data_IF_299439265388
#
_entry.id   IF_299439265388
#
_cell.length_a   1.000
_cell.length_b   1.000
_cell.length_c   1.000
_cell.angle_alpha   90.00
_cell.angle_beta   90.00
_cell.angle_gamma   90.00
#
_symmetry.space_group_name_H-M   'P 1'
#
loop_
_entity.id
_entity.type
_entity.pdbx_description
1 polymer ?
#
# COMPACT_ATOMS: atom_id res chain seq x y z
N UNK A 1 -1.69 -19.84 -25.59
CA UNK A 1 -2.66 -18.57 -25.85
C UNK A 1 -2.92 -17.27 -25.06
N UNK A 2 -2.60 -16.38 -25.03
CA UNK A 2 -2.80 -15.05 -24.44
C UNK A 2 -4.28 -14.72 -23.94
N UNK A 3 -4.44 -15.10 -22.44
CA UNK A 3 -5.47 -14.62 -22.14
C UNK A 3 -5.66 -13.40 -20.82
N UNK A 4 -5.82 -12.11 -21.16
CA UNK A 4 -6.21 -11.08 -20.46
C UNK A 4 -7.04 -11.42 -19.48
N UNK A 5 -8.12 -12.21 -19.36
CA UNK A 5 -8.70 -12.14 -18.00
C UNK A 5 -7.94 -13.11 -17.20
N UNK A 6 -6.66 -14.38 -17.13
CA UNK A 6 -6.24 -14.62 -16.36
C UNK A 6 -4.96 -14.20 -16.11
N UNK A 7 -4.34 -13.39 -17.00
CA UNK A 7 -3.52 -12.21 -16.83
C UNK A 7 -3.61 -11.61 -15.31
N UNK A 8 -4.82 -10.68 -15.32
CA UNK A 8 -4.99 -9.52 -14.27
C UNK A 8 -5.83 -10.45 -12.97
N UNK A 9 -5.97 -11.64 -13.57
CA UNK A 9 -6.77 -12.15 -12.14
C UNK A 9 -5.96 -12.55 -10.80
N UNK A 10 -6.76 -12.52 -9.90
CA UNK A 10 -6.33 -12.57 -8.32
C UNK A 10 -7.13 -13.44 -7.32
N UNK A 11 -7.88 -14.07 -8.59
CA UNK A 11 -9.08 -14.73 -7.78
C UNK A 11 -8.48 -15.92 -6.89
N UNK A 12 -9.10 -16.16 -6.14
CA UNK A 12 -8.62 -17.52 -4.84
C UNK A 12 -7.34 -17.12 -4.10
N UNK A 13 -6.63 -15.90 -4.30
CA UNK A 13 -5.40 -15.48 -3.59
C UNK A 13 -5.90 -14.48 -2.38
N UNK A 14 -5.36 -15.39 -1.22
CA UNK A 14 -5.78 -14.43 -0.19
C UNK A 14 -4.59 -13.17 -0.07
N UNK A 15 -5.33 -12.34 0.45
CA UNK A 15 -4.45 -10.71 0.31
C UNK A 15 -4.52 -9.98 1.90
N UNK A 16 -3.27 -9.47 2.20
CA UNK A 16 -3.70 -8.67 4.06
C UNK A 16 -3.33 -7.25 3.44
N UNK A 17 -4.20 -6.61 3.74
CA UNK A 17 -3.72 -4.94 3.18
C UNK A 17 -3.92 -4.25 4.67
N UNK A 18 -2.57 -3.81 5.32
CA UNK A 18 -2.54 -2.30 6.68
C UNK A 18 -3.28 -1.28 6.21
N UNK A 19 -4.23 -0.97 7.01
CA UNK A 19 -4.84 0.39 6.68
C UNK A 19 -5.67 0.28 5.95
N UNK A 20 -6.34 -0.98 5.90
CA UNK A 20 -7.43 -1.18 4.71
C UNK A 20 -8.93 -0.56 5.26
N UNK A 21 -8.79 0.18 6.18
CA UNK A 21 -10.38 0.66 6.88
C UNK A 21 -11.07 1.85 6.23
N UNK A 22 -10.06 2.25 5.22
CA UNK A 22 -10.29 3.65 4.61
C UNK A 22 -9.19 4.13 3.62
N UNK A 23 -9.61 5.03 2.79
CA UNK A 23 -8.54 5.68 1.86
C UNK A 23 -8.26 4.61 0.85
N UNK A 24 -6.85 4.85 0.54
CA UNK A 24 -6.11 3.81 -0.54
C UNK A 24 -6.24 2.02 -0.17
N UNK A 25 -5.76 2.20 1.46
CA UNK A 25 -6.15 0.87 1.59
C UNK A 25 -7.24 -0.08 1.50
N UNK A 26 -8.41 0.82 1.50
CA UNK A 26 -9.90 0.36 1.37
C UNK A 26 -9.92 0.17 0.21
N UNK A 27 -9.88 0.89 -1.02
CA UNK A 27 -9.57 1.17 -2.74
C UNK A 27 -9.10 -0.16 -3.26
N UNK A 28 -8.09 -0.45 -2.36
CA UNK A 28 -7.25 -1.87 -2.77
C UNK A 28 -7.61 -2.99 -2.34
N UNK A 29 -8.26 -2.79 -1.28
CA UNK A 29 -9.10 -4.02 -0.60
C UNK A 29 -10.39 -4.43 -1.22
N UNK A 30 -10.97 -3.23 -1.90
CA UNK A 30 -12.48 -3.06 -2.50
C UNK A 30 -12.21 -4.10 -3.91
N UNK A 31 -11.32 -3.68 -4.35
CA UNK A 31 -10.37 -3.85 -5.86
C UNK A 31 -10.04 -5.58 -5.79
N UNK A 32 -9.74 -5.45 -4.38
CA UNK A 32 -8.95 -7.87 -4.62
C UNK A 32 -10.06 -8.04 -4.45
N UNK A 33 -11.26 -7.51 -3.55
CA UNK A 33 -12.55 -8.43 -3.10
C UNK A 33 -13.23 -8.72 -4.60
N UNK A 34 -13.34 -7.38 -5.56
CA UNK A 34 -14.09 -7.52 -6.68
C UNK A 34 -13.31 -8.54 -7.98
N UNK A 35 -12.13 -8.66 -7.41
CA UNK A 35 -11.13 -9.49 -8.51
C UNK A 35 -11.26 -10.87 -8.09
N UNK A 36 -12.07 -11.19 -6.50
CA UNK A 36 -12.12 -12.52 -6.43
C UNK A 36 -11.32 -13.21 -5.47
N UNK A 37 -10.30 -12.15 -4.83
CA UNK A 37 -9.44 -12.20 -3.55
C UNK A 37 -10.10 -12.67 -2.20
N UNK A 38 -9.43 -13.48 -1.49
CA UNK A 38 -9.79 -13.41 -0.03
C UNK A 38 -9.52 -11.95 0.86
N UNK A 39 -9.58 -11.15 1.70
CA UNK A 39 -9.00 -10.12 1.96
C UNK A 39 -9.14 -10.04 3.46
N UNK A 40 -7.92 -9.31 4.00
CA UNK A 40 -7.98 -9.34 5.20
C UNK A 40 -7.36 -8.08 5.44
N UNK A 41 -8.26 -6.48 5.84
CA UNK A 41 -7.81 -5.72 6.60
C UNK A 41 -7.20 -5.80 7.61
N UNK A 42 -6.42 -4.76 8.00
CA UNK A 42 -5.76 -4.45 9.18
C UNK A 42 -5.77 -2.72 9.33
N UNK A 43 -6.09 -2.42 10.86
CA UNK A 43 -6.33 -0.84 11.24
C UNK A 43 -6.25 -0.87 12.75
N UNK A 44 -5.24 0.17 13.18
CA UNK A 44 -4.92 0.36 14.55
C UNK A 44 -6.73 0.33 15.32
N UNK A 45 -7.75 1.38 14.84
CA UNK A 45 -9.05 1.32 15.30
C UNK A 45 -9.53 -0.10 14.67
N UNK A 46 -10.19 -0.62 15.86
CA UNK A 46 -11.08 -2.04 16.20
C UNK A 46 -12.46 -1.93 15.26
N UNK A 47 -12.96 -0.85 15.72
CA UNK A 47 -14.07 0.22 15.26
C UNK A 47 -14.46 0.04 14.15
N UNK A 48 -13.60 0.67 13.41
CA UNK A 48 -13.74 1.06 11.86
C UNK A 48 -13.34 0.18 11.57
N UNK A 49 -12.15 -0.70 11.47
CA UNK A 49 -11.57 -1.94 11.12
C UNK A 49 -12.76 -2.79 10.58
N UNK A 50 -13.29 -3.42 11.43
CA UNK A 50 -14.80 -4.30 11.65
C UNK A 50 -15.72 -4.04 10.65
N UNK A 51 -16.28 -2.65 10.75
CA UNK A 51 -17.42 -1.64 9.88
C UNK A 51 -17.02 -1.99 9.08
N UNK A 52 -15.59 -1.65 8.09
CA UNK A 52 -14.84 -1.57 7.01
C UNK A 52 -15.43 -3.23 6.20
N UNK A 53 -14.77 -4.23 7.21
CA UNK A 53 -15.12 -5.21 6.71
C UNK A 53 -15.93 -5.54 6.61
N UNK A 54 -17.46 -5.31 7.26
CA UNK A 54 -18.71 -6.05 7.48
C UNK A 54 -19.32 -5.25 6.45
N UNK A 55 -18.71 -3.82 5.82
CA UNK A 55 -19.01 -3.24 4.37
C UNK A 55 -19.10 -4.12 3.17
N UNK A 56 -17.40 -4.28 3.41
CA UNK A 56 -16.69 -4.97 2.28
C UNK A 56 -17.29 -6.59 2.12
N UNK A 57 -17.76 -7.02 3.01
CA UNK A 57 -18.04 -8.34 3.39
C UNK A 57 -19.53 -8.90 2.29
N UNK A 58 -19.65 -7.70 2.09
CA UNK A 58 -21.18 -7.54 0.80
C UNK A 58 -20.52 -7.68 -0.79
N UNK A 59 -19.13 -7.53 -0.67
CA UNK A 59 -18.73 -7.55 -2.07
C UNK A 59 -17.97 -9.09 -2.19
N UNK A 60 -16.98 -9.51 -1.12
CA UNK A 60 -16.34 -11.11 -0.91
C UNK A 60 -16.21 -11.21 0.29
N UNK A 61 -14.89 -12.09 0.45
CA UNK A 61 -14.60 -12.72 1.51
C UNK A 61 -13.61 -11.60 2.38
N UNK A 62 -14.32 -10.91 3.16
CA UNK A 62 -12.86 -9.68 3.81
C UNK A 62 -13.23 -10.01 5.30
N UNK A 63 -12.24 -10.07 6.06
CA UNK A 63 -12.39 -10.05 7.66
C UNK A 63 -11.32 -9.22 8.13
N UNK A 64 -11.82 -8.48 9.39
CA UNK A 64 -10.97 -7.40 10.04
C UNK A 64 -9.98 -8.34 10.95
N UNK A 65 -9.24 -7.62 11.21
CA UNK A 65 -7.47 -8.02 12.17
C UNK A 65 -6.94 -6.47 12.58
N UNK A 66 -7.73 -6.43 13.58
CA UNK A 66 -7.38 -4.63 14.19
C UNK A 66 -5.96 -4.91 14.41
N UNK A 67 -4.77 -4.52 14.28
CA UNK A 67 -3.53 -4.14 15.43
C UNK A 67 -2.92 -2.90 15.21
N UNK A 68 -1.90 -2.59 15.77
CA UNK A 68 -1.50 -1.08 15.80
C UNK A 68 0.11 -1.40 14.88
N UNK A 69 -0.05 -1.76 13.57
CA UNK A 69 1.64 -2.26 13.02
C UNK A 69 2.84 -1.16 12.99
N UNK A 70 2.92 -0.21 13.89
CA UNK A 70 3.79 1.12 14.13
C UNK A 70 4.78 0.32 15.82
N UNK A 71 4.26 -0.71 15.90
CA UNK A 71 4.61 -1.64 17.14
C UNK A 71 5.45 -2.79 16.84
N UNK A 72 6.53 -3.28 17.43
CA UNK A 72 6.82 -5.16 16.39
C UNK A 72 5.56 -5.57 17.56
N UNK A 73 5.52 -5.56 18.97
CA UNK A 73 4.12 -6.32 19.44
C UNK A 73 2.66 -6.55 18.57
N UNK A 74 2.43 -4.75 17.90
CA UNK A 74 1.04 -5.08 17.27
C UNK A 74 1.26 -6.11 15.72
N UNK A 75 2.49 -5.92 15.25
CA UNK A 75 3.21 -6.67 14.35
C UNK A 75 3.09 -8.07 14.50
N UNK A 76 3.54 -8.63 15.50
CA UNK A 76 3.32 -10.00 15.81
C UNK A 76 1.85 -10.65 16.13
N UNK A 77 0.88 -9.52 16.72
CA UNK A 77 -0.38 -10.08 16.76
C UNK A 77 -1.11 -9.94 15.48
N UNK A 78 -0.76 -9.25 14.61
CA UNK A 78 -1.53 -9.13 13.86
C UNK A 78 -1.00 -10.37 13.05
N UNK A 79 0.07 -10.94 12.58
CA UNK A 79 0.69 -12.09 12.17
C UNK A 79 -0.13 -13.53 12.60
N UNK A 80 -0.07 -13.37 14.27
CA UNK A 80 -0.74 -14.43 14.53
C UNK A 80 -1.93 -14.51 14.55
N UNK A 81 -2.75 -13.21 14.73
CA UNK A 81 -4.33 -13.25 14.22
C UNK A 81 -4.49 -13.74 13.22
N UNK A 82 -3.82 -13.34 11.76
CA UNK A 82 -3.66 -13.55 10.30
C UNK A 82 -3.74 -15.05 10.39
N UNK A 83 -2.60 -15.50 10.76
CA UNK A 83 -2.34 -17.38 10.74
C UNK A 83 -3.07 -18.23 11.38
N UNK A 84 -4.26 -18.14 12.28
CA UNK A 84 -5.27 -18.09 12.46
C UNK A 84 -6.03 -18.70 11.46
N UNK A 85 -6.65 -18.28 10.45
CA UNK A 85 -6.95 -17.90 9.20
C UNK A 85 -6.68 -18.63 7.61
N UNK A 86 -5.08 -18.67 7.41
CA UNK A 86 -4.67 -18.98 6.18
C UNK A 86 -2.88 -19.42 6.92
N UNK A 87 -2.38 -20.45 6.34
CA UNK A 87 -1.17 -21.58 6.20
C UNK A 87 -0.08 -20.51 5.60
N UNK A 88 -1.01 -19.69 4.87
CA UNK A 88 0.03 -18.73 3.47
C UNK A 88 -0.04 -17.56 3.70
N UNK A 89 0.43 -16.79 2.33
CA UNK A 89 -0.23 -15.20 2.15
C UNK A 89 0.65 -15.22 0.89
N UNK A 90 -0.69 -14.81 -0.47
CA UNK A 90 -0.22 -14.70 -1.40
C UNK A 90 -0.10 -13.42 -2.03
N UNK A 91 -0.98 -11.89 -1.28
CA UNK A 91 -0.15 -10.79 -1.02
C UNK A 91 -0.45 -10.09 0.06
N UNK A 92 0.73 -9.27 0.14
CA UNK A 92 0.83 -8.23 1.23
C UNK A 92 1.22 -7.07 0.77
N UNK A 93 -0.13 -5.72 0.98
CA UNK A 93 -0.34 -4.76 1.11
C UNK A 93 0.29 -3.80 2.61
N UNK A 94 1.47 -3.44 1.85
CA UNK A 94 2.17 -2.28 3.06
C UNK A 94 1.49 -0.71 2.69
N UNK A 95 0.62 -0.70 3.54
CA UNK A 95 -0.48 0.81 3.47
C UNK A 95 -0.06 1.72 4.44
N UNK A 96 -0.73 1.13 5.50
CA UNK A 96 -0.61 1.92 6.66
C UNK A 96 0.24 3.10 6.85
N UNK A 97 0.33 4.40 7.21
CA UNK A 97 0.55 4.96 6.94
C UNK A 97 0.30 6.56 7.88
N UNK A 98 1.30 7.27 7.99
CA UNK A 98 1.06 8.62 9.07
C UNK A 98 1.76 9.76 7.92
N UNK A 99 1.46 10.66 8.31
CA UNK A 99 2.35 12.17 8.05
C UNK A 99 2.14 13.24 9.37
N UNK A 100 3.25 13.51 9.41
CA UNK A 100 3.60 15.02 10.45
C UNK A 100 3.77 16.21 9.45
N UNK A 101 3.43 17.56 9.97
CA UNK A 101 3.88 18.58 9.52
C UNK A 101 4.09 19.43 10.55
N UNK A 102 5.00 20.43 10.46
CA UNK A 102 5.56 21.78 11.89
C UNK A 102 6.59 22.43 10.68
N UNK A 103 6.84 23.62 11.08
CA UNK A 103 7.66 24.32 10.63
C UNK A 103 9.33 23.75 11.15
N UNK A 104 10.22 23.99 10.49
CA UNK A 104 11.52 23.62 10.04
C UNK A 104 12.35 23.30 11.81
N UNK A 105 12.24 24.56 12.56
CA UNK A 105 12.97 25.10 14.06
C UNK A 105 11.88 24.22 14.95
N UNK A 106 10.52 23.83 14.51
CA UNK A 106 9.48 23.79 15.68
C UNK A 106 9.06 22.19 15.20
N UNK A 107 9.83 21.58 14.49
CA UNK A 107 9.49 19.86 13.52
C UNK A 107 9.97 18.95 15.33
N UNK A 108 8.85 18.60 15.72
CA UNK A 108 9.31 17.05 16.81
C UNK A 108 9.59 15.98 16.82
N UNK A 109 10.71 15.61 17.66
CA UNK A 109 11.12 14.32 17.58
C UNK A 109 9.92 13.36 17.34
N UNK A 110 8.73 13.29 18.09
CA UNK A 110 7.79 12.20 18.58
C UNK A 110 7.06 12.20 16.81
N UNK A 111 6.72 13.64 16.63
CA UNK A 111 6.54 13.44 15.22
C UNK A 111 7.00 12.82 13.83
N UNK A 112 8.47 13.09 14.31
CA UNK A 112 9.25 12.02 13.42
C UNK A 112 9.43 10.19 13.73
N UNK A 113 9.58 10.78 14.65
CA UNK A 113 9.87 8.65 15.00
C UNK A 113 8.48 8.00 14.94
N UNK A 114 7.18 8.92 15.04
CA UNK A 114 5.66 8.41 14.29
C UNK A 114 5.66 8.18 12.98
N UNK A 115 5.97 9.07 12.22
CA UNK A 115 6.50 8.53 10.84
C UNK A 115 7.09 7.70 10.28
N UNK A 116 8.26 7.68 10.80
CA UNK A 116 9.49 6.47 10.21
C UNK A 116 9.05 5.52 11.47
N UNK A 117 8.37 5.42 11.95
CA UNK A 117 7.82 4.07 12.59
C UNK A 117 6.85 3.16 11.58
N UNK A 118 6.07 3.68 11.80
CA UNK A 118 4.92 3.53 10.64
C UNK A 118 5.19 3.23 9.56
N UNK A 119 5.73 4.25 8.52
CA UNK A 119 5.53 4.20 6.97
C UNK A 119 7.15 3.42 6.40
N UNK A 120 8.40 3.39 7.39
CA UNK A 120 9.49 2.62 7.14
C UNK A 120 9.76 1.14 7.40
N UNK A 121 9.89 1.23 9.01
CA UNK A 121 10.24 0.93 10.18
C UNK A 121 9.29 -0.77 9.96
N UNK A 122 7.46 0.08 10.00
CA UNK A 122 6.89 -0.96 9.84
C UNK A 122 6.59 -2.43 8.58
N UNK A 123 6.57 -1.93 6.88
CA UNK A 123 6.98 -2.75 6.39
C UNK A 123 8.10 -3.56 6.02
N UNK A 124 8.89 -2.94 6.76
CA UNK A 124 10.62 -4.17 6.69
C UNK A 124 9.88 -5.14 7.79
N UNK A 125 9.68 -4.94 9.35
CA UNK A 125 9.40 -5.83 10.22
C UNK A 125 7.96 -6.74 9.99
N UNK A 126 7.28 -6.00 9.13
CA UNK A 126 6.01 -6.89 8.67
C UNK A 126 5.80 -8.17 7.94
N UNK A 127 6.69 -7.59 6.48
CA UNK A 127 7.33 -8.27 5.43
C UNK A 127 8.40 -9.58 5.95
N UNK A 128 9.10 -8.97 7.12
CA UNK A 128 9.78 -10.18 7.85
C UNK A 128 9.46 -11.03 9.10
N UNK A 129 8.26 -10.99 9.09
CA UNK A 129 7.57 -11.92 10.49
C UNK A 129 6.50 -12.61 9.35
N UNK A 130 5.73 -11.82 7.95
CA UNK A 130 5.10 -12.88 6.97
C UNK A 130 6.23 -13.84 6.51
N UNK A 131 7.59 -13.90 5.91
CA UNK A 131 8.10 -14.03 5.53
C UNK A 131 7.94 -15.46 4.70
N UNK A 132 7.95 -16.42 6.46
CA UNK A 132 7.46 -17.69 6.25
C UNK A 132 5.86 -18.21 5.86
N UNK A 133 5.01 -17.21 5.82
CA UNK A 133 4.07 -17.48 5.08
C UNK A 133 3.87 -16.99 3.60
N UNK A 134 4.56 -16.12 3.20
CA UNK A 134 4.86 -15.76 1.56
C UNK A 134 5.23 -16.56 0.79
N UNK A 135 6.45 -17.15 1.15
CA UNK A 135 7.30 -18.24 1.03
C UNK A 135 6.37 -19.73 0.27
N UNK A 136 5.58 -19.67 1.52
CA UNK A 136 4.51 -21.10 1.27
C UNK A 136 3.70 -21.01 0.07
N UNK A 137 3.46 -19.81 -0.09
CA UNK A 137 1.76 -19.53 -1.29
C UNK A 137 3.15 -19.47 -2.76
N UNK A 138 4.30 -19.20 -2.51
CA UNK A 138 4.92 -18.68 -3.87
C UNK A 138 5.19 -20.39 -4.55
N UNK A 139 5.32 -19.49 -5.98
CA UNK A 139 5.87 -20.91 -6.78
C UNK A 139 6.22 -20.22 -7.93
N UNK A 140 7.56 -20.79 -8.62
CA UNK A 140 7.78 -20.06 -9.76
C UNK A 140 6.96 -19.54 -11.23
N UNK A 141 5.37 -20.03 -10.85
CA UNK A 141 4.59 -19.75 -11.67
C UNK A 141 3.50 -18.84 -11.21
N UNK A 142 3.83 -18.96 -9.87
CA UNK A 142 2.69 -18.26 -9.47
C UNK A 142 3.45 -17.61 -8.07
N UNK A 143 4.20 -16.65 -8.17
CA UNK A 143 4.93 -15.38 -7.25
C UNK A 143 4.43 -15.17 -6.00
N UNK A 144 4.39 -15.06 -5.30
CA UNK A 144 3.87 -14.15 -3.39
C UNK A 144 4.58 -12.47 -4.01
N UNK A 145 3.55 -12.22 -3.65
CA UNK A 145 3.70 -10.36 -3.86
C UNK A 145 3.43 -9.82 -2.32
N UNK A 146 4.85 -8.92 -2.36
CA UNK A 146 4.66 -7.61 -1.71
C UNK A 146 4.56 -6.20 -2.23
N UNK A 147 3.52 -5.57 -1.91
CA UNK A 147 3.04 -4.26 -2.47
C UNK A 147 3.56 -3.10 -1.58
N UNK A 148 4.51 -2.19 -1.62
CA UNK A 148 4.66 -1.43 -0.44
C UNK A 148 3.78 0.44 -1.19
N UNK A 149 3.35 0.74 -0.31
CA UNK A 149 2.58 2.18 -0.78
C UNK A 149 3.62 3.14 -0.09
N UNK A 150 4.10 3.52 -1.41
CA UNK A 150 5.18 4.75 -1.05
C UNK A 150 4.15 6.37 -1.73
N UNK A 151 4.82 6.75 -1.94
CA UNK A 151 3.95 8.69 -2.26
C UNK A 151 5.07 8.78 -3.94
N UNK A 152 4.22 10.03 -4.62
CA UNK A 152 5.13 10.97 -5.05
C UNK A 152 6.31 11.68 -4.08
N UNK A 153 5.62 12.12 -3.32
CA UNK A 153 6.54 12.60 -2.26
C UNK A 153 7.77 11.91 -1.62
N UNK A 154 8.00 10.41 -2.07
CA UNK A 154 9.15 10.07 -1.76
C UNK A 154 10.29 10.44 -3.06
N UNK A 155 9.49 10.48 -4.53
CA UNK A 155 9.94 11.08 -5.83
C UNK A 155 10.40 12.13 -6.03
N UNK A 156 9.96 13.30 -5.67
CA UNK A 156 9.53 14.45 -5.91
C UNK A 156 9.45 15.81 -5.04
N UNK A 157 10.16 16.61 -4.71
CA UNK A 157 9.55 17.79 -3.31
C UNK A 157 8.00 18.21 -4.17
N UNK A 158 7.84 18.44 -2.52
CA UNK A 158 6.54 19.49 -2.62
C UNK A 158 6.83 20.95 -1.60
N UNK A 159 6.10 21.96 -1.55
CA UNK A 159 6.36 22.48 -0.33
C UNK A 159 6.02 22.44 1.01
N UNK A 160 4.91 20.97 1.48
CA UNK A 160 4.48 21.04 2.66
C UNK A 160 6.05 20.65 3.43
N UNK A 161 5.98 21.01 4.39
CA UNK A 161 6.85 20.91 6.02
C UNK A 161 7.00 19.59 6.13
N UNK A 162 6.60 18.91 5.90
CA UNK A 162 6.47 17.07 5.97
C UNK A 162 8.09 16.51 6.09
N UNK A 163 8.53 17.11 6.43
CA UNK A 163 10.46 16.33 6.27
C UNK A 163 10.13 14.60 6.34
N UNK A 164 9.95 14.26 7.93
CA UNK A 164 9.77 12.88 7.77
C UNK A 164 8.91 12.31 7.12
N UNK A 165 7.99 12.35 6.61
CA UNK A 165 7.01 11.58 5.60
C UNK A 165 7.74 11.75 4.32
N UNK A 166 7.77 12.51 3.61
CA UNK A 166 9.37 12.89 2.26
C UNK A 166 10.54 11.96 2.89
N UNK A 167 11.17 12.17 3.50
CA UNK A 167 12.39 10.93 4.09
C UNK A 167 11.88 9.12 4.34
N UNK A 168 10.40 9.26 5.12
CA UNK A 168 10.49 7.98 5.09
C UNK A 168 9.74 7.08 3.96
N UNK A 169 8.83 7.81 3.23
CA UNK A 169 8.69 7.48 1.48
C UNK A 169 9.99 7.44 0.45
N UNK A 170 10.52 8.16 1.06
CA UNK A 170 12.01 8.01 -0.21
C UNK A 170 12.70 6.43 0.36
N UNK A 171 12.73 6.55 1.55
CA UNK A 171 13.69 5.22 2.21
C UNK A 171 13.10 4.14 1.91
N UNK A 172 11.26 4.27 1.66
CA UNK A 172 10.73 3.20 1.36
C UNK A 172 10.36 2.54 -0.33
N UNK A 173 10.55 3.82 -0.98
CA UNK A 173 11.14 3.26 -2.46
C UNK A 173 12.36 2.58 -2.94
N UNK A 174 13.36 3.01 -1.93
CA UNK A 174 15.16 2.53 -1.76
C UNK A 174 14.75 1.09 -1.26
N UNK A 175 14.28 0.85 -0.07
CA UNK A 175 14.13 0.03 0.84
C UNK A 175 13.40 -1.12 -0.45
N UNK A 176 12.16 -0.85 -0.56
CA UNK A 176 11.33 -1.66 -1.84
C UNK A 176 12.95 -2.47 -2.81
N UNK A 177 13.53 -1.77 -3.32
CA UNK A 177 14.65 -2.36 -4.22
C UNK A 177 15.39 -3.05 -3.53
N UNK A 178 15.76 -3.03 -1.99
CA UNK A 178 17.00 -3.86 -1.42
C UNK A 178 16.15 -5.39 -0.75
N UNK A 179 14.58 -5.14 -0.61
CA UNK A 179 14.01 -6.04 -0.11
C UNK A 179 13.70 -7.19 -1.46
N UNK A 180 13.56 -6.80 -2.35
CA UNK A 180 13.41 -7.45 -3.66
C UNK A 180 14.04 -7.62 -4.27
N UNK A 181 15.44 -7.26 -4.25
CA UNK A 181 16.78 -7.57 -4.50
C UNK A 181 17.18 -9.48 -3.76
N UNK A 182 16.57 -9.61 -1.99
CA UNK A 182 16.54 -10.17 -1.14
C UNK A 182 15.80 -11.17 -0.92
N UNK A 183 14.46 -11.34 -1.78
CA UNK A 183 13.03 -11.98 -1.58
C UNK A 183 12.60 -12.48 -2.93
N UNK A 184 13.47 -12.00 -4.12
CA UNK A 184 13.27 -12.82 -5.07
C UNK A 184 13.71 -14.25 -5.31
N UNK A 185 15.12 -14.74 -4.60
CA UNK A 185 15.19 -15.73 -4.55
C UNK A 185 14.35 -17.13 -4.20
N UNK A 186 13.55 -16.63 -2.96
CA UNK A 186 12.06 -17.35 -2.38
C UNK A 186 10.99 -17.21 -3.25
N UNK A 187 10.95 -16.59 -4.41
CA UNK A 187 9.75 -16.15 -5.23
C UNK A 187 8.81 -15.60 -4.69
N UNK A 188 9.31 -14.61 -4.49
CA UNK A 188 8.13 -12.90 -3.38
C UNK A 188 8.88 -11.90 -4.41
N UNK A 189 7.82 -11.47 -4.96
CA UNK A 189 7.98 -10.30 -6.09
C UNK A 189 7.62 -9.12 -4.95
N UNK A 190 8.43 -7.91 -4.87
CA UNK A 190 8.22 -6.94 -3.86
C UNK A 190 8.25 -5.76 -5.09
N UNK A 191 7.03 -4.75 -4.84
CA UNK A 191 7.11 -3.72 -5.80
C UNK A 191 6.43 -2.47 -4.56
N UNK A 192 7.02 -1.47 -5.86
CA UNK A 192 5.83 -0.10 -4.90
C UNK A 192 4.91 0.66 -5.74
N UNK A 193 4.01 1.07 -5.12
CA UNK A 193 3.36 2.18 -6.06
C UNK A 193 3.43 3.65 -4.82
N UNK A 194 3.51 4.72 -6.00
CA UNK A 194 3.78 5.60 -5.22
C UNK A 194 1.89 6.92 -5.95
N UNK A 195 1.20 6.60 -4.75
CA UNK A 195 -0.06 7.61 -5.27
C UNK A 195 0.42 8.84 -5.42
N UNK A 196 -0.18 9.80 -6.25
CA UNK A 196 -0.36 11.17 -6.57
C UNK A 196 -1.86 11.37 -5.28
N UNK A 197 -2.41 12.76 -5.81
CA UNK A 197 -3.59 13.14 -5.09
C UNK A 197 -4.64 12.11 -5.31
N UNK A 198 -5.51 11.38 -4.33
CA UNK A 198 -6.24 11.05 -4.04
C UNK A 198 -7.33 11.27 -3.41
N UNK A 199 -8.32 11.44 -2.79
CA UNK A 199 -9.17 11.82 -2.01
C UNK A 199 -9.40 10.47 -0.70
N UNK A 200 -8.87 11.17 0.75
CA UNK A 200 -8.64 10.62 1.50
C UNK A 200 -8.88 11.66 3.08
N UNK A 201 -8.73 10.72 4.51
CA UNK A 201 -8.62 11.93 5.17
C UNK A 201 -7.05 12.11 5.64
N UNK A 202 -6.22 11.20 5.31
CA UNK A 202 -4.90 11.93 4.81
C UNK A 202 -4.73 13.03 4.15
N UNK A 203 -5.39 13.07 3.18
CA UNK A 203 -5.49 14.18 2.17
C UNK A 203 -6.92 14.85 2.14
N UNK A 204 -6.93 15.64 2.36
CA UNK A 204 -7.94 16.37 2.78
C UNK A 204 -8.38 17.63 1.77
N UNK A 205 -7.32 17.37 1.33
CA UNK A 205 -7.70 18.87 0.11
C UNK A 205 -7.66 18.73 -1.05
N UNK A 206 -7.14 17.15 -1.06
CA UNK A 206 -7.96 16.20 -2.43
C UNK A 206 -9.56 15.95 -2.60
N UNK A 207 -9.56 15.97 -1.15
CA UNK A 207 -11.20 15.48 -0.59
C UNK A 207 -12.11 16.16 -0.55
N UNK A 208 -11.45 17.81 -0.45
CA UNK A 208 -12.34 18.90 0.04
C UNK A 208 -12.40 19.73 -1.17
N UNK A 209 -11.59 19.95 -2.04
CA UNK A 209 -11.29 20.80 -2.73
C UNK A 209 -10.37 19.88 -4.28
N UNK A 210 -11.04 18.63 -4.41
CA UNK A 210 -10.80 18.41 -5.95
C UNK A 210 -10.29 19.23 -7.27
N UNK A 211 -11.38 20.19 -7.15
CA UNK A 211 -11.79 20.83 -8.38
C UNK A 211 -10.16 21.46 -8.74
N UNK A 212 -9.93 21.89 -7.54
CA UNK A 212 -8.71 22.81 -7.30
C UNK A 212 -7.09 22.26 -7.64
N UNK A 213 -7.52 21.37 -7.14
CA UNK A 213 -6.31 20.80 -7.11
C UNK A 213 -6.33 19.55 -8.22
N UNK A 214 -7.21 18.88 -9.16
CA UNK A 214 -7.37 18.93 -10.51
C UNK A 214 -6.54 19.82 -11.19
N UNK A 215 -6.86 21.25 -11.18
CA UNK A 215 -6.20 22.19 -12.08
C UNK A 215 -4.34 22.08 -11.97
N UNK A 216 -3.81 21.34 -11.15
CA UNK A 216 -2.28 21.53 -11.32
C UNK A 216 -2.40 19.91 -11.32
N UNK A 217 -2.69 19.44 -11.74
CA UNK A 217 -2.24 17.95 -12.20
C UNK A 217 -2.09 17.70 -14.05
N UNK A 218 -1.50 17.27 -14.30
CA UNK A 218 -1.27 17.47 -15.99
C UNK A 218 -2.86 16.64 -16.27
N UNK A 219 -2.98 15.58 -15.41
CA UNK A 219 -4.36 15.02 -16.02
C UNK A 219 -5.30 15.43 -16.03
N UNK A 220 -5.62 16.69 -15.28
CA UNK A 220 -6.42 17.30 -15.08
C UNK A 220 -7.59 16.94 -13.92
N UNK A 221 -6.89 15.47 -13.46
CA UNK A 221 -8.48 15.24 -12.12
C UNK A 221 -7.55 14.77 -11.16
N UNK A 222 -8.13 14.79 -10.14
CA UNK A 222 -7.48 12.97 -9.16
C UNK A 222 -7.79 11.97 -9.40
N UNK A 223 -7.10 11.44 -8.80
CA UNK A 223 -6.82 9.82 -8.66
C UNK A 223 -8.49 9.62 -8.33
N UNK A 224 -8.66 8.23 -9.13
CA UNK A 224 -10.04 7.68 -8.81
C UNK A 224 -9.65 6.31 -7.57
N UNK A 225 -10.69 5.86 -7.46
CA UNK A 225 -10.30 4.53 -6.67
C UNK A 225 -10.20 3.17 -7.66
N UNK A 226 -10.88 3.32 -8.95
CA UNK A 226 -10.51 1.89 -9.58
C UNK A 226 -8.67 2.56 -10.17
N UNK A 227 -8.33 3.73 -10.27
CA UNK A 227 -6.64 4.04 -10.66
C UNK A 227 -5.83 3.56 -9.90
N UNK A 228 -6.58 3.54 -8.55
CA UNK A 228 -5.54 2.45 -7.52
C UNK A 228 -5.96 0.95 -7.01
N UNK A 229 -7.16 0.62 -6.86
CA UNK A 229 -7.21 -0.73 -7.24
C UNK A 229 -6.90 -1.15 -8.78
N UNK A 230 -6.59 -1.07 -9.75
CA UNK A 230 -6.48 -1.51 -10.99
C UNK A 230 -4.46 -1.35 -11.10
N UNK A 231 -3.77 -0.60 -10.10
CA UNK A 231 -2.28 -0.42 -10.25
C UNK A 231 -1.93 -1.60 -9.29
N UNK A 232 -2.71 -1.80 -7.80
CA UNK A 232 -3.00 -2.67 -7.64
C UNK A 232 -2.86 -3.96 -7.69
N UNK A 233 -3.69 -4.59 -8.56
CA UNK A 233 -3.75 -5.93 -9.40
C UNK A 233 -3.17 -5.57 -10.00
N UNK A 234 -2.90 -4.97 -11.29
CA UNK A 234 -1.97 -5.49 -12.06
C UNK A 234 -0.69 -6.08 -11.52
N UNK A 235 0.41 -5.18 -10.14
CA UNK A 235 1.43 -5.79 -9.70
C UNK A 235 0.70 -7.21 -9.22
N UNK A 236 0.16 -7.38 -8.54
CA UNK A 236 -0.38 -8.34 -7.62
C UNK A 236 -1.15 -9.89 -8.52
N UNK A 237 -1.02 -9.30 -9.45
CA UNK A 237 -1.74 -10.66 -10.88
C UNK A 237 -0.30 -10.72 -11.59
N UNK A 238 -0.48 -11.86 -12.33
CA UNK A 238 -0.06 -12.60 -13.49
C UNK A 238 0.68 -11.54 -13.86
N UNK A 239 0.48 -10.51 -14.22
CA UNK A 239 0.61 -9.40 -15.36
C UNK A 239 1.55 -8.71 -14.61
N UNK A 240 2.01 -8.77 -13.58
CA UNK A 240 3.29 -7.91 -12.62
C UNK A 240 4.18 -9.04 -12.58
N UNK A 241 4.46 -10.57 -13.10
CA UNK A 241 5.22 -11.51 -12.33
C UNK A 241 6.56 -11.12 -12.55
N UNK A 242 6.96 -10.15 -13.79
CA UNK A 242 8.55 -9.57 -14.31
C UNK A 242 8.88 -8.72 -13.82
N UNK A 243 8.17 -7.90 -12.98
CA UNK A 243 7.99 -6.28 -12.45
C UNK A 243 8.52 -6.49 -10.78
N UNK A 244 9.58 -6.32 -10.60
CA UNK A 244 10.56 -6.42 -9.50
C UNK A 244 11.44 -5.51 -9.14
N UNK A 245 11.10 -5.12 -7.54
CA UNK A 245 11.91 -3.86 -7.17
C UNK A 245 11.71 -2.34 -7.51
N UNK A 246 10.68 -2.48 -8.58
CA UNK A 246 10.25 -1.21 -8.96
C UNK A 246 9.22 -0.43 -8.35
N UNK A 247 8.78 1.10 -8.06
CA UNK A 247 8.29 2.15 -7.67
C UNK A 247 7.46 2.83 -9.39
N UNK A 248 5.76 1.98 -9.05
CA UNK A 248 5.24 2.65 -10.11
C UNK A 248 4.00 4.00 -9.90
N UNK A 249 4.71 5.11 -10.37
CA UNK A 249 3.78 6.54 -9.93
C UNK A 249 2.47 6.73 -10.61
N UNK A 250 1.18 6.40 -9.51
CA UNK A 250 -0.05 6.36 -10.24
C UNK A 250 -0.84 7.68 -9.49
N UNK A 251 -0.62 8.99 -10.01
CA UNK A 251 -0.26 10.30 -10.01
C UNK A 251 -0.94 11.16 -11.01
N UNK A 252 -1.32 10.39 -12.29
CA UNK A 252 -1.47 11.81 -13.28
C UNK A 252 -0.87 12.70 -13.82
N UNK A 253 0.55 11.92 -13.72
CA UNK A 253 1.72 12.69 -14.36
C UNK A 253 2.44 13.73 -13.48
N UNK A 254 2.07 14.03 -12.39
CA UNK A 254 2.74 15.02 -11.20
C UNK A 254 4.10 14.75 -11.21
N UNK A 255 4.66 13.64 -10.90
CA UNK A 255 6.08 13.59 -10.70
C UNK A 255 6.91 13.59 -11.70
N UNK A 256 6.39 13.35 -12.83
CA UNK A 256 7.37 12.70 -13.93
C UNK A 256 7.30 13.47 -15.24
N UNK A 257 6.05 14.22 -15.60
CA UNK A 257 5.66 14.57 -16.73
C UNK A 257 4.65 15.86 -16.48
N UNK A 258 5.38 16.85 -15.29
CA UNK A 258 4.97 18.31 -15.45
C UNK A 258 6.08 18.81 -15.55
N UNK A 259 6.00 19.92 -16.15
CA UNK A 259 6.80 20.79 -17.31
C UNK A 259 6.96 21.83 -16.59
N UNK A 260 5.90 22.22 -15.41
CA UNK A 260 5.91 23.68 -15.06
C UNK A 260 5.85 23.57 -13.21
N UNK A 261 6.45 25.08 -13.32
CA UNK A 261 6.18 25.52 -11.70
C UNK A 261 4.63 25.23 -11.06
N UNK A 262 4.68 24.62 -10.53
CA UNK A 262 2.77 24.05 -9.95
C UNK A 262 2.94 25.00 -8.29
#
# INVERSE_FOLDING_TARGET
>A
MLNPDQLFSVRGRSALVTGGSRGIGRMIAEGFLRAGARVYISARKAEACDATAKELSAIGPCVSLPADVSTLDGIKALVAAYQKHEPSLDILVNNASAAWGAPFDEFPESGWDKVLNLNLKSPFFLTQALHGALKAAASPEQPAKVINICSIDGIRLNPQETYSYHASKSGLIYLTRRIAAELIKDQINVTGIAPGAFASEMNRVARDQSVEVAKRIPSRRIGRDEDMAAAAIYLASRAGDYVVGETIAVDGGVALASTGVL
#
